data_IF_190191798384
#
_entry.id   IF_190191798384
#
_cell.length_a   1.000
_cell.length_b   1.000
_cell.length_c   1.000
_cell.angle_alpha   90.00
_cell.angle_beta   90.00
_cell.angle_gamma   90.00
#
_symmetry.space_group_name_H-M   'P 1'
#
loop_
_entity.id
_entity.type
_entity.pdbx_description
1 polymer ?
#
# COMPACT_ATOMS: atom_id res chain seq x y z
N UNK A 1 8.01 -18.43 2.16
CA UNK A 1 7.20 -17.56 1.36
C UNK A 1 5.66 -18.02 1.31
N UNK A 2 4.44 -18.03 1.85
CA UNK A 2 3.34 -18.48 1.40
C UNK A 2 2.63 -17.33 0.84
N UNK A 3 1.10 -17.24 0.03
CA UNK A 3 -0.19 -16.12 0.11
C UNK A 3 -1.04 -17.49 0.60
N UNK A 4 -2.29 -16.62 0.14
CA UNK A 4 -3.28 -17.24 0.33
C UNK A 4 -4.38 -16.23 -0.34
N UNK A 5 -5.21 -16.72 -1.53
CA UNK A 5 -5.95 -15.87 -2.13
C UNK A 5 -7.83 -16.25 -1.75
N UNK A 6 -8.37 -14.79 -1.28
CA UNK A 6 -9.64 -14.98 -1.00
C UNK A 6 -10.28 -14.21 -1.64
N UNK A 7 -12.08 -14.61 -2.02
CA UNK A 7 -12.72 -13.65 -2.82
C UNK A 7 -13.67 -12.65 -1.88
N UNK A 8 -13.80 -11.19 -2.20
CA UNK A 8 -14.59 -10.55 -2.02
C UNK A 8 -14.15 -10.03 -0.11
N UNK A 9 -13.90 -10.36 0.72
CA UNK A 9 -12.93 -10.12 1.83
C UNK A 9 -12.40 -11.37 2.65
N UNK A 10 -11.48 -10.76 3.69
CA UNK A 10 -11.08 -11.69 4.73
C UNK A 10 -11.64 -12.77 5.26
N UNK A 11 -11.20 -14.02 5.51
CA UNK A 11 -11.96 -14.79 6.33
C UNK A 11 -11.81 -14.07 8.22
N UNK A 12 -13.01 -14.47 9.18
CA UNK A 12 -12.53 -13.74 10.06
C UNK A 12 -11.23 -14.57 10.98
N UNK A 13 -11.01 -13.65 12.41
CA UNK A 13 -9.46 -13.91 12.48
C UNK A 13 -8.59 -13.80 12.30
N UNK A 14 -8.21 -13.40 11.19
CA UNK A 14 -7.03 -12.72 10.82
C UNK A 14 -6.38 -11.67 11.54
N UNK A 15 -5.13 -12.05 12.36
CA UNK A 15 -4.37 -11.23 13.29
C UNK A 15 -3.31 -10.46 12.48
N UNK A 16 -3.07 -8.97 12.88
CA UNK A 16 -1.81 -8.15 11.93
C UNK A 16 -0.77 -7.47 12.96
N UNK A 17 -1.31 -8.35 14.13
CA UNK A 17 -0.26 -7.07 14.95
C UNK A 17 -0.55 -5.97 15.23
N UNK A 18 0.32 -5.17 15.57
CA UNK A 18 0.74 -3.21 15.66
C UNK A 18 0.44 -2.47 13.88
N UNK A 19 1.17 -3.76 13.16
CA UNK A 19 1.24 -2.80 11.71
C UNK A 19 1.00 -3.87 10.36
N UNK A 20 0.09 -3.41 9.85
CA UNK A 20 0.04 -4.04 8.12
C UNK A 20 0.15 -3.97 7.62
N UNK A 21 1.27 -4.46 6.05
CA UNK A 21 1.82 -4.01 5.08
C UNK A 21 0.91 -4.31 4.07
N UNK A 22 -0.08 -3.08 3.12
CA UNK A 22 -0.87 -2.56 2.03
C UNK A 22 -0.40 -2.43 1.01
N UNK A 23 -0.80 -2.83 0.10
CA UNK A 23 -0.67 -2.93 -1.63
C UNK A 23 -1.93 -3.03 -2.38
N UNK A 24 -1.85 -2.51 -3.25
CA UNK A 24 -3.39 -2.63 -4.20
C UNK A 24 -3.12 -2.56 -5.83
N UNK A 25 -3.89 -3.57 -6.35
CA UNK A 25 -3.60 -3.65 -7.95
C UNK A 25 -5.05 -3.58 -8.76
N UNK A 26 -5.09 -2.70 -9.60
CA UNK A 26 -6.12 -2.41 -10.07
C UNK A 26 -5.68 -1.98 -11.56
N UNK A 27 -7.25 -1.86 -12.63
CA UNK A 27 -7.75 -1.71 -13.80
C UNK A 27 -6.55 -0.77 -14.42
N UNK A 28 -6.09 0.31 -13.48
CA UNK A 28 -5.13 1.54 -13.65
C UNK A 28 -4.77 2.46 -13.32
N UNK A 29 -5.14 3.55 -13.37
CA UNK A 29 -4.26 4.43 -11.97
C UNK A 29 -5.02 6.39 -11.80
N UNK A 30 -6.49 5.17 -12.46
CA UNK A 30 -7.21 6.60 -11.97
C UNK A 30 -8.60 5.67 -11.21
N UNK A 31 -8.82 5.95 -9.99
CA UNK A 31 -9.82 5.25 -9.72
C UNK A 31 -11.48 5.71 -9.74
N UNK A 32 -11.52 6.52 -10.55
CA UNK A 32 -13.35 6.81 -10.85
C UNK A 32 -13.05 6.20 -12.03
N UNK A 33 -12.09 5.53 -12.80
CA UNK A 33 -12.37 4.82 -14.05
C UNK A 33 -12.30 3.22 -13.59
N UNK A 34 -10.78 3.26 -13.29
CA UNK A 34 -9.90 1.80 -13.18
C UNK A 34 -10.06 1.26 -11.97
N UNK A 35 -10.72 0.16 -11.75
CA UNK A 35 -11.36 -0.63 -10.61
C UNK A 35 -10.43 -1.21 -10.12
N UNK A 36 -10.31 -1.45 -8.47
CA UNK A 36 -9.82 -1.79 -7.28
C UNK A 36 -10.06 -3.04 -7.90
N UNK A 37 -9.34 -4.40 -8.42
CA UNK A 37 -8.99 -5.95 -8.52
C UNK A 37 -8.29 -6.54 -7.36
N UNK A 38 -7.10 -5.88 -6.43
CA UNK A 38 -6.63 -7.27 -5.27
C UNK A 38 -6.36 -6.22 -4.15
N UNK A 39 -6.98 -6.32 -3.28
CA UNK A 39 -6.12 -5.84 -2.02
C UNK A 39 -4.82 -7.04 -1.36
N UNK A 40 -3.12 -6.63 -1.29
CA UNK A 40 -2.60 -7.51 -0.49
C UNK A 40 -2.66 -6.95 0.55
N UNK A 41 -2.35 -7.83 1.42
CA UNK A 41 -2.05 -7.83 3.19
C UNK A 41 -0.62 -8.69 3.50
N UNK A 42 -0.16 -8.04 4.77
CA UNK A 42 1.21 -8.93 5.27
C UNK A 42 1.30 -8.48 6.76
N UNK A 43 1.47 -9.32 8.05
CA UNK A 43 2.14 -8.62 9.04
C UNK A 43 3.41 -8.99 9.32
N UNK A 44 3.62 -9.00 8.45
CA UNK A 44 5.53 -8.85 8.13
C UNK A 44 6.03 -10.16 8.46
N UNK A 45 5.78 -11.32 8.64
CA UNK A 45 5.88 -12.61 9.37
C UNK A 45 6.46 -13.79 7.84
N UNK A 46 5.95 -12.98 6.32
CA UNK A 46 7.04 -13.73 5.74
C UNK A 46 5.36 -14.87 4.66
N UNK A 47 4.36 -14.17 5.27
CA UNK A 47 2.86 -14.83 4.72
C UNK A 47 2.36 -13.56 4.08
N UNK A 48 1.56 -13.61 2.93
CA UNK A 48 0.36 -12.37 2.51
C UNK A 48 -0.93 -13.05 2.35
N UNK A 49 -2.01 -12.26 2.30
CA UNK A 49 -3.08 -12.46 2.09
C UNK A 49 -3.18 -11.67 1.29
N UNK A 50 -3.76 -12.03 0.34
CA UNK A 50 -4.42 -11.98 -1.51
C UNK A 50 -6.12 -11.79 -1.25
N UNK A 51 -6.44 -10.51 -1.37
CA UNK A 51 -8.49 -10.60 -1.97
C UNK A 51 -8.68 -10.09 -2.97
N UNK A 52 -9.08 -10.66 -3.73
CA UNK A 52 -9.67 -10.47 -5.01
C UNK A 52 -10.75 -10.04 -5.01
N UNK A 53 -11.48 -8.94 -6.06
CA UNK A 53 -12.67 -8.21 -5.88
C UNK A 53 -13.31 -8.77 -7.19
N UNK A 54 -14.23 -9.02 -7.82
CA UNK A 54 -15.18 -9.24 -8.80
C UNK A 54 -15.96 -7.94 -8.78
N UNK A 55 -15.86 -7.95 -9.89
CA UNK A 55 -16.35 -6.04 -10.67
C UNK A 55 -18.01 -5.95 -10.02
N UNK A 56 -18.11 -4.98 -9.27
CA UNK A 56 -18.85 -3.87 -8.41
C UNK A 56 -19.37 -4.64 -7.33
N UNK A 57 -18.53 -5.63 -6.46
CA UNK A 57 -19.31 -6.07 -5.48
C UNK A 57 -17.80 -6.24 -4.66
N UNK A 58 -17.83 -5.22 -3.71
CA UNK A 58 -17.38 -4.51 -2.65
C UNK A 58 -17.27 -4.87 -1.48
N UNK A 59 -18.49 -5.68 -1.03
CA UNK A 59 -18.85 -5.99 0.40
C UNK A 59 -17.57 -6.54 0.96
N UNK A 60 -17.00 -5.39 1.54
CA UNK A 60 -15.62 -6.13 2.47
C UNK A 60 -15.58 -5.69 3.86
N UNK A 61 -16.91 -6.49 4.74
CA UNK A 61 -16.70 -5.95 6.08
C UNK A 61 -15.40 -5.89 7.49
N UNK A 62 -13.93 -7.00 6.61
CA UNK A 62 -13.95 -7.57 7.78
C UNK A 62 -12.10 -6.52 6.81
N UNK A 63 -11.97 -6.24 5.92
CA UNK A 63 -11.14 -5.06 5.56
C UNK A 63 -11.15 -3.99 5.80
N UNK A 64 -12.77 -3.37 5.89
CA UNK A 64 -12.87 -1.75 6.26
C UNK A 64 -12.51 -1.98 7.78
N UNK A 65 -12.88 -2.83 8.65
CA UNK A 65 -12.91 -2.74 10.10
C UNK A 65 -11.37 -2.57 10.26
N UNK A 66 -10.50 -3.32 9.59
CA UNK A 66 -8.95 -3.59 9.57
C UNK A 66 -8.39 -2.13 9.00
N UNK A 67 -8.94 -1.48 8.27
CA UNK A 67 -8.71 -0.18 8.02
C UNK A 67 -9.06 0.94 8.35
N UNK A 68 -9.80 0.88 9.11
CA UNK A 68 -10.84 1.63 10.36
C UNK A 68 -9.73 1.86 11.71
N UNK A 69 -9.05 0.54 12.27
CA UNK A 69 -8.74 0.39 13.50
C UNK A 69 -7.45 1.53 13.18
N UNK A 70 -7.45 2.13 14.41
CA UNK A 70 -7.01 3.05 14.33
C UNK A 70 -5.63 2.68 15.44
N UNK A 71 -5.69 1.27 15.82
CA UNK A 71 -4.68 0.84 16.87
C UNK A 71 -3.24 0.14 15.78
N UNK A 72 -3.81 -0.31 14.34
CA UNK A 72 -2.85 -1.28 13.63
C UNK A 72 -2.23 0.22 12.89
N UNK A 73 -1.40 -0.39 12.62
CA UNK A 73 -0.53 1.06 11.85
C UNK A 73 -0.73 0.24 10.21
N UNK A 74 -0.83 1.21 9.23
CA UNK A 74 -1.32 0.54 7.47
C UNK A 74 0.01 1.31 6.80
N UNK A 75 0.89 0.13 6.90
CA UNK A 75 2.24 0.23 5.85
C UNK A 75 1.95 0.14 4.63
N UNK A 76 2.68 1.26 3.20
CA UNK A 76 1.96 1.27 2.17
C UNK A 76 3.59 1.52 1.80
N UNK A 77 3.49 1.39 0.53
CA UNK A 77 4.94 2.08 -0.40
C UNK A 77 3.78 2.90 -1.95
N UNK A 78 3.71 4.26 -1.66
CA UNK A 78 3.27 5.26 -2.84
C UNK A 78 1.75 5.51 -1.81
N UNK A 79 1.55 4.91 -1.17
CA UNK A 79 0.29 4.72 -0.13
C UNK A 79 -0.70 6.16 -0.42
N UNK A 80 -0.69 7.22 -1.28
CA UNK A 80 -1.37 7.80 -1.77
C UNK A 80 -2.88 7.12 -2.86
N UNK A 81 -2.24 6.76 -4.14
CA UNK A 81 -2.79 6.06 -4.97
C UNK A 81 -4.00 4.96 -4.05
N UNK A 82 -2.75 4.25 -3.33
CA UNK A 82 -3.98 2.77 -2.53
C UNK A 82 -5.07 3.46 -1.56
N UNK A 83 -4.47 4.36 -1.03
CA UNK A 83 -5.82 5.07 0.25
C UNK A 83 -7.05 5.54 -0.93
N UNK A 84 -6.55 6.31 -2.02
CA UNK A 84 -7.61 6.59 -2.90
C UNK A 84 -8.85 5.45 -3.12
N UNK A 85 -8.19 5.17 -3.97
CA UNK A 85 -8.68 3.42 -4.51
C UNK A 85 -9.65 2.89 -3.38
N UNK A 86 -8.79 2.46 -2.12
CA UNK A 86 -9.49 1.82 -1.36
C UNK A 86 -10.55 3.11 -0.31
N UNK A 87 -10.89 4.15 -0.35
CA UNK A 87 -11.87 5.01 -0.24
C UNK A 87 -12.77 5.08 -1.36
N UNK A 88 -12.31 5.09 -2.24
CA UNK A 88 -13.23 5.18 -3.34
C UNK A 88 -14.22 4.24 -3.60
N UNK A 89 -13.72 2.87 -3.24
CA UNK A 89 -14.15 1.42 -3.44
C UNK A 89 -15.04 0.74 -2.15
N UNK A 90 -14.03 0.71 -1.28
CA UNK A 90 -14.55 0.09 0.47
C UNK A 90 -15.07 1.23 0.84
N UNK A 91 -15.19 2.54 0.83
CA UNK A 91 -15.83 3.64 1.70
C UNK A 91 -15.33 3.62 3.07
N UNK A 92 -13.92 3.75 2.94
CA UNK A 92 -13.25 3.64 4.47
C UNK A 92 -11.66 4.29 4.38
N UNK A 93 -11.03 5.34 5.08
CA UNK A 93 -10.03 5.75 4.81
C UNK A 93 -9.01 4.97 5.71
N UNK A 94 -8.09 4.17 5.20
CA UNK A 94 -7.24 4.02 5.97
C UNK A 94 -6.18 4.61 6.87
N UNK A 95 -6.42 4.20 8.01
CA UNK A 95 -5.85 5.46 9.37
C UNK A 95 -5.72 4.34 10.42
N UNK A 96 -4.01 4.09 11.60
CA UNK A 96 -3.07 5.90 10.64
C UNK A 96 -2.62 5.12 9.57
N UNK A 97 -1.34 5.82 9.12
CA UNK A 97 -0.95 5.48 7.97
C UNK A 97 1.14 5.72 8.17
N UNK A 98 1.37 4.84 7.37
CA UNK A 98 3.06 5.15 6.87
C UNK A 98 3.37 4.47 5.38
N UNK A 99 3.95 5.35 4.64
CA UNK A 99 4.43 5.59 3.27
C UNK A 99 6.02 5.27 3.34
N UNK A 100 6.60 4.27 2.83
CA UNK A 100 7.78 4.19 2.60
C UNK A 100 8.16 4.90 1.64
N UNK A 101 8.09 5.08 0.46
CA UNK A 101 8.23 5.47 -0.77
C UNK A 101 8.21 7.63 -0.01
N UNK A 102 7.63 7.56 0.75
CA UNK A 102 7.62 9.53 1.19
C UNK A 102 8.54 9.49 2.18
N UNK A 103 9.09 8.50 3.17
CA UNK A 103 10.00 7.88 4.17
C UNK A 103 11.10 8.11 3.51
N UNK A 104 11.18 7.79 2.32
CA UNK A 104 12.73 7.02 1.51
C UNK A 104 13.20 8.43 0.86
N UNK A 105 11.91 9.13 0.27
CA UNK A 105 12.79 10.64 -0.46
C UNK A 105 12.82 11.49 0.67
N UNK A 106 11.97 11.49 1.92
CA UNK A 106 12.93 12.11 2.92
C UNK A 106 14.19 12.08 4.05
N UNK A 107 14.76 11.00 3.51
CA UNK A 107 16.02 10.46 4.15
C UNK A 107 17.21 10.30 3.27
N UNK A 108 16.39 9.65 1.80
CA UNK A 108 17.56 9.33 0.91
C UNK A 108 17.94 10.76 -0.60
N UNK A 109 18.22 12.05 0.09
CA UNK A 109 18.01 12.95 -0.64
C UNK A 109 19.04 12.86 -1.63
N UNK A 110 20.00 12.12 -2.02
CA UNK A 110 21.35 11.71 -2.53
C UNK A 110 20.68 11.00 -4.13
N UNK A 111 19.28 10.58 -4.14
CA UNK A 111 19.11 9.88 -4.98
C UNK A 111 17.62 9.89 -5.62
N UNK A 112 17.24 9.86 -6.93
CA UNK A 112 15.62 9.82 -7.57
C UNK A 112 15.01 8.53 -6.86
N UNK A 113 16.23 7.71 -7.16
CA UNK A 113 16.10 6.14 -6.85
C UNK A 113 14.77 5.67 -5.51
N UNK A 114 13.36 6.01 -5.56
CA UNK A 114 12.44 5.58 -4.39
C UNK A 114 11.64 4.98 -4.76
N UNK A 115 11.49 3.61 -6.18
CA UNK A 115 10.85 2.79 -6.00
C UNK A 115 10.90 1.40 -5.14
N UNK A 116 10.02 0.58 -4.87
CA UNK A 116 9.98 -0.63 -4.25
C UNK A 116 11.14 -1.56 -4.05
N UNK A 117 11.14 -1.36 -5.16
CA UNK A 117 12.49 -2.50 -5.72
C UNK A 117 13.89 -1.87 -5.80
N UNK A 118 13.97 -0.82 -5.82
CA UNK A 118 15.67 0.30 -5.23
C UNK A 118 15.15 -0.03 -4.11
N UNK A 119 14.41 0.15 -3.17
CA UNK A 119 13.88 0.02 -1.60
C UNK A 119 14.92 -1.36 -1.06
N UNK A 120 14.39 -2.08 -1.47
CA UNK A 120 14.40 -3.48 -1.23
C UNK A 120 15.84 -4.08 -1.79
N UNK A 121 16.44 -3.65 -2.69
CA UNK A 121 17.66 -3.64 -3.30
C UNK A 121 18.62 -2.88 -2.40
N UNK A 122 18.49 -1.77 -2.19
CA UNK A 122 19.33 -0.98 -1.87
C UNK A 122 19.93 -1.00 -0.02
N UNK A 123 18.46 -1.04 0.80
CA UNK A 123 18.29 -1.27 2.09
C UNK A 123 18.29 -2.84 2.84
N UNK A 124 17.73 -3.87 2.18
CA UNK A 124 17.72 -4.83 2.47
C UNK A 124 18.15 -5.88 1.31
N UNK A 125 19.18 -5.60 0.21
CA UNK A 125 19.77 -6.89 -0.65
C UNK A 125 19.11 -7.53 -0.76
N UNK A 126 17.47 -7.32 -1.60
CA UNK A 126 16.59 -8.28 -1.91
C UNK A 126 16.75 -7.51 -3.23
N UNK A 127 16.50 -8.30 -4.21
CA UNK A 127 15.91 -8.06 -5.42
C UNK A 127 14.48 -8.72 -5.97
N UNK A 128 13.73 -7.86 -6.47
CA UNK A 128 12.11 -7.74 -6.02
C UNK A 128 11.85 -7.87 -8.17
N UNK A 129 11.55 -8.67 -8.31
CA UNK A 129 10.86 -9.08 -10.09
C UNK A 129 9.72 -8.25 -10.83
N UNK A 130 9.71 -7.57 -11.86
CA UNK A 130 8.91 -6.42 -11.98
C UNK A 130 7.68 -7.33 -13.37
N UNK A 131 7.80 -8.65 -13.10
CA UNK A 131 7.33 -9.65 -14.50
C UNK A 131 5.63 -9.05 -14.32
N UNK A 132 4.93 -8.55 -13.20
CA UNK A 132 3.72 -8.66 -13.72
C UNK A 132 3.18 -7.55 -13.18
N UNK A 133 4.09 -5.82 -13.40
CA UNK A 133 3.60 -4.61 -12.75
C UNK A 133 2.12 -4.42 -13.88
N UNK A 134 1.93 -4.75 -15.21
CA UNK A 134 0.88 -4.51 -16.72
C UNK A 134 0.05 -5.71 -16.91
N UNK A 135 -0.08 -6.39 -15.85
CA UNK A 135 -0.80 -7.38 -15.82
C UNK A 135 -2.21 -7.53 -15.62
N UNK A 136 -3.39 -7.93 -16.67
CA UNK A 136 -4.58 -8.11 -16.39
C UNK A 136 -5.06 -8.26 -15.13
N UNK A 137 -4.58 -7.65 -14.13
CA UNK A 137 -5.70 -7.88 -13.12
C UNK A 137 -7.26 -7.34 -12.44
N UNK A 138 -8.18 -7.82 -13.73
CA UNK A 138 -9.24 -7.60 -13.74
C UNK A 138 -9.73 -8.61 -14.17
N UNK A 139 -8.68 -10.32 -14.40
CA UNK A 139 -9.15 -11.14 -14.63
C UNK A 139 -10.57 -12.17 -13.77
N UNK A 140 -10.65 -12.75 -14.30
CA UNK A 140 -11.76 -13.68 -13.54
C UNK A 140 -10.98 -14.80 -12.43
N UNK A 141 -9.67 -15.41 -12.65
CA UNK A 141 -8.95 -16.29 -11.85
C UNK A 141 -7.36 -15.73 -12.26
N UNK A 142 -6.63 -15.15 -11.20
CA UNK A 142 -5.11 -14.77 -11.34
C UNK A 142 -4.33 -15.54 -11.52
N UNK A 143 -3.49 -15.55 -12.12
CA UNK A 143 -2.37 -16.80 -12.28
C UNK A 143 -1.44 -16.82 -10.80
N UNK A 144 -0.75 -18.13 -10.81
CA UNK A 144 0.40 -17.91 -9.68
C UNK A 144 1.75 -16.95 -9.74
N UNK A 145 1.89 -16.50 -10.90
CA UNK A 145 2.47 -15.38 -11.11
C UNK A 145 2.14 -13.91 -10.78
N UNK A 146 0.81 -14.07 -11.28
CA UNK A 146 0.37 -12.76 -10.63
C UNK A 146 0.27 -12.76 -8.76
N UNK A 147 -0.12 -13.77 -8.49
CA UNK A 147 -0.83 -13.91 -6.93
C UNK A 147 1.08 -13.69 -5.90
N UNK A 148 2.07 -14.36 -6.48
CA UNK A 148 3.49 -14.03 -6.14
C UNK A 148 4.22 -12.63 -6.46
N UNK A 149 3.74 -12.14 -7.35
CA UNK A 149 3.78 -10.42 -8.05
C UNK A 149 3.80 -10.05 -6.48
N UNK A 150 2.14 -9.69 -6.47
CA UNK A 150 1.22 -9.21 -5.52
C UNK A 150 1.43 -9.47 -4.30
N UNK A 151 1.41 -10.75 -3.50
CA UNK A 151 2.43 -10.93 -2.39
C UNK A 151 3.69 -10.42 -2.38
N UNK A 152 4.87 -10.70 -2.95
CA UNK A 152 5.89 -9.64 -2.91
C UNK A 152 5.83 -8.11 -2.71
N UNK A 153 4.87 -7.63 -2.71
CA UNK A 153 5.34 -6.54 -2.66
C UNK A 153 4.54 -5.59 -1.37
N UNK A 154 4.27 -6.50 -0.81
CA UNK A 154 3.84 -6.30 1.02
C UNK A 154 4.94 -6.80 1.74
N UNK A 155 5.52 -8.22 1.49
CA UNK A 155 6.65 -8.75 2.25
C UNK A 155 7.43 -8.27 2.95
N UNK A 156 8.20 -7.14 2.40
CA UNK A 156 9.31 -6.34 2.73
C UNK A 156 8.88 -4.99 3.19
N UNK A 157 7.82 -4.52 3.93
CA UNK A 157 7.26 -3.05 4.23
C UNK A 157 7.52 -3.22 5.41
N UNK A 158 7.51 -3.74 6.67
CA UNK A 158 7.88 -3.41 7.51
C UNK A 158 9.38 -3.69 7.73
N UNK A 159 9.99 -4.25 7.40
CA UNK A 159 11.78 -4.40 7.37
C UNK A 159 12.11 -3.06 6.43
N UNK A 160 11.71 -2.97 5.71
CA UNK A 160 11.50 -1.17 5.39
C UNK A 160 11.70 -0.20 5.62
N UNK A 161 10.66 -0.44 6.55
CA UNK A 161 10.17 1.10 7.62
C UNK A 161 11.11 0.69 8.69
N UNK A 162 11.43 -0.52 9.07
CA UNK A 162 12.78 -0.80 10.50
C UNK A 162 14.05 0.44 10.16
N UNK A 163 14.30 -0.36 8.60
CA UNK A 163 15.54 0.79 8.28
C UNK A 163 15.38 2.17 7.67
N UNK A 164 14.29 2.99 7.38
CA UNK A 164 13.72 4.09 7.04
C UNK A 164 13.50 4.83 8.60
N UNK A 165 12.85 4.00 9.89
CA UNK A 165 12.90 4.69 10.95
C UNK A 165 14.49 4.88 11.29
N UNK A 166 15.38 4.29 11.99
CA UNK A 166 16.53 4.64 11.91
C UNK A 166 16.95 5.60 10.97
N UNK A 167 16.88 5.58 9.56
CA UNK A 167 17.37 6.79 8.68
C UNK A 167 16.75 8.60 9.37
N UNK A 168 15.73 8.19 9.40
CA UNK A 168 14.12 9.33 10.04
C UNK A 168 15.11 10.08 11.03
N UNK A 169 15.05 9.05 12.11
CA UNK A 169 15.91 9.32 13.34
C UNK A 169 17.40 9.92 13.48
N UNK A 170 18.10 9.60 12.87
CA UNK A 170 19.33 10.40 12.22
C UNK A 170 19.62 11.32 11.72
N UNK A 171 18.53 11.64 10.77
CA UNK A 171 18.58 12.97 10.11
C UNK A 171 17.40 13.53 11.08
N UNK A 172 16.71 13.51 11.85
CA UNK A 172 15.99 14.50 12.92
C UNK A 172 14.77 14.76 12.04
N UNK A 173 14.21 13.32 11.00
CA UNK A 173 12.90 13.87 9.91
C UNK A 173 11.68 13.46 10.53
N UNK A 174 11.75 12.41 11.69
CA UNK A 174 10.67 11.87 11.96
C UNK A 174 9.53 12.54 12.45
N UNK A 175 9.28 13.63 13.22
CA UNK A 175 8.14 14.57 13.18
C UNK A 175 7.62 15.17 11.25
N UNK A 176 8.67 15.43 11.00
CA UNK A 176 8.45 16.08 9.42
C UNK A 176 7.38 14.82 8.91
N UNK A 177 8.30 13.11 8.77
CA UNK A 177 7.32 12.19 8.15
C UNK A 177 5.88 11.97 8.49
N UNK A 178 6.51 11.94 10.01
CA UNK A 178 4.68 12.02 11.04
C UNK A 178 3.29 12.60 9.90
N UNK A 179 3.99 14.25 9.94
CA UNK A 179 2.96 15.58 9.34
C UNK A 179 2.61 14.78 8.57
N UNK A 180 3.80 13.94 7.10
CA UNK A 180 3.19 13.86 5.88
C UNK A 180 2.05 12.89 5.50
N UNK A 181 2.60 11.98 6.85
CA UNK A 181 1.57 10.37 6.61
C UNK A 181 0.13 11.16 7.39
N UNK A 182 0.10 12.31 8.28
CA UNK A 182 -1.11 12.79 8.39
C UNK A 182 -1.81 13.35 8.02
N UNK A 183 -1.09 13.84 6.31
CA UNK A 183 -1.53 14.49 5.07
C UNK A 183 -2.16 14.15 4.16
N UNK A 184 -1.88 12.56 4.28
CA UNK A 184 -1.64 11.76 2.86
C UNK A 184 -3.67 11.58 2.50
N UNK A 185 -4.66 10.88 4.24
CA UNK A 185 -6.14 11.03 3.51
C UNK A 185 -6.36 12.47 3.16
N UNK A 186 -6.23 13.38 3.61
CA UNK A 186 -6.28 14.80 2.63
C UNK A 186 -5.97 15.27 1.30
N UNK A 187 -4.90 14.62 1.18
CA UNK A 187 -4.60 14.59 -0.11
C UNK A 187 -4.80 13.44 -1.26
N UNK A 188 -5.46 12.35 -0.77
CA UNK A 188 -6.00 11.17 -1.37
C UNK A 188 -7.45 11.78 -1.58
N UNK A 189 -8.66 12.33 -0.56
CA UNK A 189 -9.46 12.93 -0.99
C UNK A 189 -9.24 14.55 -1.97
N UNK A 190 -8.22 14.92 -2.27
CA UNK A 190 -8.00 15.91 -2.89
C UNK A 190 -7.85 15.31 -4.25
N UNK A 191 -7.15 14.47 -4.56
CA UNK A 191 -6.96 13.00 -5.72
C UNK A 191 -8.40 12.77 -6.43
N UNK A 192 -9.35 12.45 -5.46
CA UNK A 192 -11.20 12.06 -5.33
C UNK A 192 -11.79 13.05 -6.05
N UNK A 193 -11.47 14.76 -5.53
CA UNK A 193 -12.24 15.50 -5.80
C UNK A 193 -11.86 16.25 -7.00
N UNK A 194 -10.69 15.93 -7.68
CA UNK A 194 -10.27 16.11 -9.26
C UNK A 194 -9.29 17.13 -9.28
N UNK A 195 -8.37 17.46 -8.19
CA UNK A 195 -7.55 18.22 -8.03
C UNK A 195 -5.93 17.22 -7.76
N UNK A 196 -6.07 15.80 -8.54
CA UNK A 196 -4.78 15.23 -8.85
C UNK A 196 -3.58 15.76 -9.65
N UNK A 197 -4.08 16.47 -10.53
CA UNK A 197 -2.52 17.03 -10.83
C UNK A 197 -1.98 18.75 -10.63
N UNK A 198 -3.14 18.87 -9.68
CA UNK A 198 -3.09 20.41 -9.04
C UNK A 198 -2.22 20.19 -7.88
N UNK A 199 -0.91 21.43 -7.16
CA UNK A 199 -0.81 21.57 -6.12
C UNK A 199 -1.39 22.69 -5.71
N UNK A 200 -2.47 22.25 -4.77
CA UNK A 200 -3.31 23.75 -4.14
C UNK A 200 -2.65 24.47 -3.35
N UNK A 201 -1.12 23.92 -3.33
CA UNK A 201 -0.53 25.33 -2.12
C UNK A 201 0.53 25.91 -3.08
N UNK A 202 0.49 25.71 -4.35
CA UNK A 202 1.37 26.37 -5.84
C UNK A 202 0.80 27.96 -5.08
N UNK A 203 2.01 28.73 -5.52
CA UNK A 203 1.80 30.25 -5.59
C UNK A 203 1.96 30.54 -7.38
#
# INVERSE_FOLDING_TARGET
MTHRLYRGDLPDGIEFGDAVAIDTEAMGLNPHRDRLCVVQLSAGDGNAHLVQFAAGCYDAPNLRRLFADRSVLKLFHFARFDIAIIQHYLGVMPQPLYCTKIASRLVRTFTDRHGLRDLCKDLLGIDLKKEQQSSDWGAAALSEEQQRYAASDVLHLHALRARLDEMLARERRTELARSCFEFLPARALLDLAGWAEQDIFAH
#
